data_IF_511323458803
#
_entry.id   IF_511323458803
#
_cell.length_a   1.000
_cell.length_b   1.000
_cell.length_c   1.000
_cell.angle_alpha   90.00
_cell.angle_beta   90.00
_cell.angle_gamma   90.00
#
_symmetry.space_group_name_H-M   'P 1'
#
loop_
_entity.id
_entity.type
_entity.pdbx_description
1 polymer ?
#
# COMPACT_ATOMS: atom_id res chain seq x y z
N UNK A 1 25.11 -8.82 -28.57
CA UNK A 1 24.09 -8.07 -27.66
C UNK A 1 24.62 -8.39 -26.56
N UNK A 2 24.92 -7.25 -25.52
CA UNK A 2 25.12 -7.22 -24.43
C UNK A 2 24.56 -7.31 -23.77
N UNK A 3 24.81 -8.05 -22.66
CA UNK A 3 23.54 -8.79 -21.65
C UNK A 3 24.17 -7.97 -20.21
N UNK A 4 23.41 -6.80 -20.85
CA UNK A 4 23.74 -5.52 -19.25
C UNK A 4 22.10 -5.86 -18.96
N UNK A 5 22.29 -6.35 -17.15
CA UNK A 5 21.19 -6.08 -16.72
C UNK A 5 20.23 -4.73 -16.29
N UNK A 6 19.27 -4.46 -16.26
CA UNK A 6 18.89 -3.30 -15.46
C UNK A 6 16.93 -3.14 -14.97
N UNK A 7 17.26 -2.38 -14.56
CA UNK A 7 15.98 -1.83 -13.50
C UNK A 7 15.34 -0.50 -14.22
N UNK A 8 14.13 -0.40 -14.53
CA UNK A 8 13.47 0.55 -14.89
C UNK A 8 12.64 1.22 -13.56
N UNK A 9 12.39 2.44 -13.82
CA UNK A 9 12.01 2.74 -12.22
C UNK A 9 11.38 4.24 -12.39
N UNK A 10 10.21 4.65 -11.88
CA UNK A 10 9.28 5.35 -12.00
C UNK A 10 9.94 6.14 -10.75
N UNK A 11 8.89 6.45 -9.56
CA UNK A 11 9.75 7.56 -8.76
C UNK A 11 10.67 7.06 -7.63
N UNK A 12 10.88 5.75 -7.94
CA UNK A 12 12.45 4.87 -6.85
C UNK A 12 11.72 4.78 -5.05
N UNK A 13 10.39 4.60 -4.90
CA UNK A 13 9.81 4.37 -3.64
C UNK A 13 9.55 3.45 -3.01
N UNK A 14 10.38 2.03 -4.10
CA UNK A 14 10.54 0.57 -3.76
C UNK A 14 11.31 0.03 -2.86
N UNK A 15 10.93 -0.65 -1.64
CA UNK A 15 11.75 -0.66 -0.42
C UNK A 15 12.56 -2.14 0.20
N UNK A 16 12.16 -3.49 -1.46
CA UNK A 16 12.47 -4.52 -1.65
C UNK A 16 14.12 -4.76 -1.63
N UNK A 17 14.71 -5.82 -0.05
CA UNK A 17 16.33 -5.45 -0.61
C UNK A 17 16.50 -6.31 -1.96
N UNK A 18 15.71 -7.13 -2.68
CA UNK A 18 15.86 -7.37 -4.04
C UNK A 18 16.64 -6.82 -4.98
N UNK A 19 16.14 -5.71 -5.06
CA UNK A 19 16.59 -4.26 -6.04
C UNK A 19 18.34 -4.46 -5.56
N UNK A 20 19.33 -4.59 -4.52
CA UNK A 20 20.07 -4.79 -4.22
C UNK A 20 20.89 -5.72 -5.29
N UNK A 21 20.45 -6.86 -5.83
CA UNK A 21 20.71 -7.59 -6.53
C UNK A 21 21.49 -7.42 -8.46
N UNK A 22 20.98 -5.93 -8.21
CA UNK A 22 21.10 -5.34 -9.23
C UNK A 22 22.86 -4.83 -9.57
N UNK A 23 23.46 -5.90 -10.06
CA UNK A 23 24.61 -5.25 -9.67
C UNK A 23 25.56 -4.93 -11.38
N UNK A 24 26.41 -3.98 -11.78
CA UNK A 24 27.06 -3.44 -12.73
C UNK A 24 25.71 -3.57 -13.62
N UNK A 25 24.81 -2.65 -13.89
CA UNK A 25 23.75 -2.63 -14.59
C UNK A 25 23.18 -1.30 -14.81
N UNK A 26 21.79 -1.24 -15.46
CA UNK A 26 21.34 0.34 -15.76
C UNK A 26 19.90 0.51 -14.55
N UNK A 27 20.28 1.62 -14.23
CA UNK A 27 19.05 2.41 -13.75
C UNK A 27 18.40 3.15 -14.78
N UNK A 28 17.29 2.95 -15.29
CA UNK A 28 16.32 3.58 -16.42
C UNK A 28 15.37 4.44 -16.11
N UNK A 29 15.83 5.58 -15.99
CA UNK A 29 14.52 6.62 -15.22
C UNK A 29 13.67 7.03 -16.27
N UNK A 30 12.33 6.73 -15.45
CA UNK A 30 11.18 6.63 -16.22
C UNK A 30 10.20 8.23 -15.52
N UNK A 31 11.16 9.37 -14.81
CA UNK A 31 10.64 10.14 -14.34
C UNK A 31 10.12 11.33 -14.57
N UNK A 32 10.98 11.64 -16.11
CA UNK A 32 10.19 12.11 -17.08
C UNK A 32 8.95 12.21 -17.80
N UNK A 33 8.47 10.52 -17.58
CA UNK A 33 7.34 10.58 -18.69
C UNK A 33 5.88 10.70 -17.71
N UNK A 34 5.81 12.05 -17.91
CA UNK A 34 4.94 12.80 -17.12
C UNK A 34 3.21 13.05 -17.73
N UNK A 35 3.35 11.88 -18.90
CA UNK A 35 2.13 12.25 -19.44
C UNK A 35 1.05 12.04 -18.42
N UNK A 36 -0.12 13.03 -18.53
CA UNK A 36 -1.28 13.28 -17.72
C UNK A 36 -2.83 13.76 -18.46
N UNK A 37 -3.67 12.86 -19.06
CA UNK A 37 -4.54 13.37 -20.20
C UNK A 37 -5.56 12.62 -19.39
N UNK A 38 -6.78 13.74 -18.72
CA UNK A 38 -7.89 13.20 -18.35
C UNK A 38 -9.12 13.69 -19.12
N UNK A 39 -10.02 12.52 -19.72
CA UNK A 39 -11.20 12.89 -20.69
C UNK A 39 -12.39 12.88 -19.71
N UNK A 40 -12.48 14.26 -19.39
CA UNK A 40 -13.74 14.46 -18.70
C UNK A 40 -15.50 13.72 -18.88
N UNK A 41 -15.29 13.73 -20.20
CA UNK A 41 -16.74 13.17 -21.09
C UNK A 41 -16.91 11.92 -20.76
N UNK A 42 -15.83 11.09 -21.33
CA UNK A 42 -15.52 9.47 -21.82
C UNK A 42 -15.01 9.16 -20.09
N UNK A 43 -14.41 9.45 -19.07
CA UNK A 43 -13.76 9.46 -18.10
C UNK A 43 -12.53 8.44 -17.72
N UNK A 44 -11.82 8.18 -18.89
CA UNK A 44 -10.29 7.51 -18.40
C UNK A 44 -9.84 8.40 -17.99
N UNK A 45 -8.58 8.39 -17.06
CA UNK A 45 -7.01 8.61 -17.19
C UNK A 45 -5.94 8.54 -17.64
N UNK A 46 -5.36 8.55 -17.96
CA UNK A 46 -4.28 8.01 -18.97
C UNK A 46 -2.55 8.90 -17.86
N UNK A 47 -2.02 8.17 -17.30
CA UNK A 47 -0.55 8.71 -16.95
C UNK A 47 0.31 8.05 -17.05
N UNK A 48 2.23 8.80 -17.21
CA UNK A 48 3.02 7.56 -17.74
C UNK A 48 3.20 7.76 -16.23
N UNK A 49 4.81 6.74 -16.56
CA UNK A 49 5.74 6.01 -14.96
C UNK A 49 5.86 6.91 -14.39
N UNK A 50 6.10 7.91 -14.68
CA UNK A 50 7.06 9.10 -13.81
C UNK A 50 5.77 9.95 -12.93
N UNK A 51 4.80 9.85 -13.59
CA UNK A 51 3.64 10.53 -12.53
C UNK A 51 3.39 10.17 -10.98
N UNK A 52 3.11 10.69 -9.77
CA UNK A 52 3.11 10.24 -8.74
C UNK A 52 1.64 10.22 -8.45
N UNK A 53 1.62 9.42 -6.99
CA UNK A 53 0.01 9.72 -6.36
C UNK A 53 -0.09 10.84 -6.54
N UNK A 54 0.51 11.78 -5.62
CA UNK A 54 0.27 13.45 -5.15
C UNK A 54 -0.31 14.08 -6.38
N UNK A 55 0.72 13.93 -7.38
CA UNK A 55 0.77 14.88 -8.38
C UNK A 55 -0.93 14.73 -9.26
N UNK A 56 -1.50 13.39 -8.90
CA UNK A 56 -3.13 13.63 -9.48
C UNK A 56 -4.37 14.18 -9.20
N UNK A 57 -4.14 14.61 -7.58
CA UNK A 57 -5.42 14.54 -6.60
C UNK A 57 -5.56 16.10 -6.86
N UNK A 58 -5.14 17.13 -7.27
CA UNK A 58 -5.88 18.07 -7.44
C UNK A 58 -6.32 18.33 -9.16
N UNK A 59 -5.53 17.56 -10.30
CA UNK A 59 -6.30 17.35 -11.24
C UNK A 59 -7.39 16.79 -11.47
N UNK A 60 -7.77 15.36 -10.73
CA UNK A 60 -9.02 14.69 -10.61
C UNK A 60 -9.71 15.37 -9.76
N UNK A 61 -9.59 15.85 -8.61
CA UNK A 61 -10.71 16.58 -7.76
C UNK A 61 -10.99 17.86 -8.90
N UNK A 62 -10.42 19.02 -9.00
CA UNK A 62 -11.01 19.87 -9.74
C UNK A 62 -12.12 19.68 -10.94
N UNK A 63 -11.57 18.45 -11.56
CA UNK A 63 -12.75 17.66 -12.75
C UNK A 63 -13.48 16.87 -12.01
N UNK A 64 -14.12 16.94 -10.81
CA UNK A 64 -15.40 16.39 -10.33
C UNK A 64 -14.95 14.88 -10.21
N UNK A 65 -13.87 13.91 -9.79
CA UNK A 65 -13.46 12.75 -10.02
C UNK A 65 -12.29 12.79 -8.95
N UNK A 66 -12.29 11.13 -8.53
CA UNK A 66 -11.80 10.17 -7.04
C UNK A 66 -11.39 9.24 -7.96
N UNK A 67 -10.27 8.47 -7.35
CA UNK A 67 -9.85 6.98 -7.50
C UNK A 67 -9.04 6.88 -6.23
N UNK A 68 -9.02 5.09 -6.25
CA UNK A 68 -8.53 4.83 -5.60
C UNK A 68 -6.77 5.12 -5.29
N UNK A 69 -6.27 5.70 -4.32
CA UNK A 69 -4.39 5.48 -3.88
C UNK A 69 -4.20 5.20 -2.96
N UNK A 70 -2.78 4.90 -3.21
CA UNK A 70 -1.88 4.90 -1.88
C UNK A 70 -2.10 5.63 -0.79
N UNK A 71 -1.68 5.20 0.57
CA UNK A 71 -1.55 6.46 1.31
C UNK A 71 -0.22 7.17 1.14
N UNK A 72 0.25 7.83 0.76
CA UNK A 72 1.74 8.44 0.59
C UNK A 72 1.74 8.79 -0.80
N UNK A 73 1.97 10.21 -1.07
CA UNK A 73 1.95 11.09 -2.30
C UNK A 73 3.07 10.66 -3.37
N UNK A 74 4.35 10.33 -2.75
CA UNK A 74 5.85 9.93 -3.41
C UNK A 74 5.89 8.88 -4.64
N UNK A 75 5.19 7.76 -4.45
CA UNK A 75 5.44 6.98 -4.92
C UNK A 75 4.74 7.00 -6.67
N UNK A 76 5.41 5.84 -7.35
CA UNK A 76 4.58 6.71 -8.79
C UNK A 76 3.39 5.54 -8.63
N UNK A 77 2.76 6.56 -9.44
CA UNK A 77 0.91 5.74 -9.94
C UNK A 77 1.04 4.63 -10.79
N UNK A 78 1.62 4.24 -11.58
CA UNK A 78 2.29 3.25 -12.77
C UNK A 78 2.13 2.03 -11.39
N UNK A 79 3.77 2.49 -10.79
CA UNK A 79 4.30 1.14 -9.61
C UNK A 79 3.66 0.77 -8.48
N UNK A 80 2.54 1.63 -8.02
CA UNK A 80 1.38 1.42 -6.93
C UNK A 80 0.49 0.46 -7.76
N UNK A 81 0.36 0.84 -8.72
CA UNK A 81 -0.86 -0.69 -9.70
C UNK A 81 -0.20 -1.67 -10.01
N UNK A 82 1.05 -1.80 -10.64
CA UNK A 82 1.58 -2.94 -10.96
C UNK A 82 1.40 -3.97 -9.51
N UNK A 83 1.64 -3.73 -8.44
CA UNK A 83 1.58 -4.73 -7.40
C UNK A 83 0.23 -4.83 -6.88
N UNK A 84 -0.94 -3.79 -7.40
CA UNK A 84 -2.49 -4.06 -6.96
C UNK A 84 -2.65 -2.78 -6.43
N UNK A 85 -2.17 -1.98 -5.88
CA UNK A 85 -2.30 -0.40 -5.20
C UNK A 85 -3.45 -0.77 -4.36
N UNK A 86 -3.42 -1.36 -2.86
CA UNK A 86 -3.95 -1.24 -1.76
C UNK A 86 -4.03 0.24 -1.39
N UNK A 87 -4.60 0.98 -0.44
CA UNK A 87 -5.26 2.21 0.51
C UNK A 87 -6.53 2.60 0.86
N UNK A 88 -6.82 3.88 1.14
CA UNK A 88 -8.22 4.19 2.23
C UNK A 88 -9.52 3.75 1.33
N UNK A 89 -9.59 3.97 0.43
CA UNK A 89 -10.66 3.88 -0.79
C UNK A 89 -10.91 2.43 -1.03
N UNK A 90 -10.10 1.67 -0.75
CA UNK A 90 -10.07 -0.11 -1.55
C UNK A 90 -11.79 -0.74 -1.26
N UNK A 91 -12.14 -0.42 0.61
CA UNK A 91 -13.85 -0.59 0.50
C UNK A 91 -15.00 -0.04 -0.58
N UNK A 92 -14.39 0.90 -1.02
CA UNK A 92 -15.52 1.34 -2.30
C UNK A 92 -14.87 1.62 -3.13
N UNK A 93 -14.28 1.01 -3.83
CA UNK A 93 -13.64 1.41 -5.07
C UNK A 93 -12.69 -0.05 -5.54
N UNK A 94 -12.24 -0.50 -4.80
CA UNK A 94 -11.24 -1.75 -4.78
C UNK A 94 -9.67 -2.05 -5.04
N UNK A 95 -9.13 -2.31 -5.61
CA UNK A 95 -7.45 -2.20 -5.41
C UNK A 95 -7.80 -1.22 -6.96
N UNK A 96 -6.49 -0.09 -7.11
CA UNK A 96 -6.03 1.27 -7.84
C UNK A 96 -6.03 0.10 -9.18
N UNK A 97 -5.11 -1.73 -9.36
CA UNK A 97 -5.45 -2.39 -10.70
C UNK A 97 -6.39 -2.61 -11.03
N UNK A 98 -7.71 -2.56 -10.10
CA UNK A 98 -9.00 -3.17 -10.45
C UNK A 98 -9.66 -1.89 -11.25
N UNK A 99 -9.18 -0.40 -11.00
CA UNK A 99 -9.43 0.68 -12.21
C UNK A 99 -8.85 0.61 -13.30
N UNK A 100 -7.75 0.14 -13.60
CA UNK A 100 -6.91 -0.17 -14.68
C UNK A 100 -7.98 -0.86 -16.41
N UNK A 101 -7.68 0.43 -17.11
CA UNK A 101 -8.16 -0.69 -18.16
C UNK A 101 -7.16 -1.01 -19.24
N UNK A 102 -5.94 -0.14 -19.25
CA UNK A 102 -4.83 -0.64 -20.29
C UNK A 102 -4.00 -0.34 -20.32
N UNK A 103 -2.18 -0.74 -20.82
CA UNK A 103 -1.50 -0.35 -20.36
C UNK A 103 -0.91 -0.24 -21.57
N UNK A 104 0.12 0.54 -22.10
CA UNK A 104 1.27 0.51 -23.18
C UNK A 104 2.46 -0.02 -22.41
N UNK A 105 3.36 -1.28 -22.78
CA UNK A 105 3.98 -2.09 -22.03
C UNK A 105 5.03 -2.06 -22.90
N UNK A 106 6.83 -2.51 -22.91
CA UNK A 106 7.77 -2.61 -23.03
C UNK A 106 8.12 -3.79 -22.94
N UNK A 107 8.07 -4.88 -23.73
CA UNK A 107 8.45 -6.46 -23.28
C UNK A 107 9.52 -6.99 -23.17
N UNK A 108 10.19 -8.23 -22.43
CA UNK A 108 11.32 -8.51 -22.35
C UNK A 108 12.46 -8.79 -24.18
N UNK A 109 11.58 -8.30 -25.32
CA UNK A 109 11.98 -8.66 -26.58
C UNK A 109 12.31 -7.14 -26.96
N UNK A 110 11.74 -6.01 -26.04
CA UNK A 110 11.78 -4.53 -27.26
C UNK A 110 10.55 -4.31 -27.51
N UNK A 111 9.52 -5.49 -27.71
CA UNK A 111 8.30 -4.64 -28.56
C UNK A 111 7.13 -4.30 -27.89
N UNK A 112 6.82 -3.35 -28.29
CA UNK A 112 5.85 -2.73 -27.60
C UNK A 112 4.05 -2.71 -28.47
N UNK A 113 3.54 -3.16 -26.55
CA UNK A 113 2.23 -3.42 -26.61
C UNK A 113 1.26 -2.92 -26.03
N UNK A 114 -0.01 -2.79 -26.44
CA UNK A 114 -1.22 -1.98 -26.04
C UNK A 114 -1.87 -3.75 -25.27
N UNK A 115 -1.57 -3.49 -24.11
CA UNK A 115 -2.35 -4.45 -23.17
C UNK A 115 -3.39 -4.23 -22.90
N UNK A 116 -4.30 -4.73 -22.31
CA UNK A 116 -5.85 -4.70 -22.06
C UNK A 116 -6.59 -6.35 -21.60
N UNK A 117 -7.92 -6.21 -21.07
CA UNK A 117 -8.61 -7.16 -21.01
C UNK A 117 -8.97 -7.98 -22.45
N UNK A 118 -9.11 -7.13 -23.69
CA UNK A 118 -9.66 -7.94 -24.90
C UNK A 118 -7.99 -7.53 -26.34
N UNK A 119 -7.24 -7.29 -25.34
CA UNK A 119 -5.59 -7.15 -25.53
C UNK A 119 -4.56 -7.98 -25.20
N UNK A 120 -3.96 -9.05 -25.36
CA UNK A 120 -2.83 -9.81 -24.13
C UNK A 120 -3.60 -10.03 -22.98
N UNK A 121 -4.83 -10.73 -22.84
CA UNK A 121 -5.89 -10.75 -21.56
C UNK A 121 -4.84 -11.55 -20.85
N UNK A 122 -3.72 -12.44 -20.81
CA UNK A 122 -3.74 -13.35 -19.29
C UNK A 122 -2.01 -12.60 -19.21
N UNK A 123 -1.46 -11.33 -20.37
CA UNK A 123 -0.10 -10.80 -20.00
C UNK A 123 -1.31 -9.89 -19.23
N UNK A 124 -2.88 -8.95 -19.15
CA UNK A 124 -3.44 -8.07 -18.63
C UNK A 124 -3.64 -8.45 -16.93
N UNK A 125 -3.63 -10.03 -17.01
CA UNK A 125 -4.23 -10.67 -16.09
C UNK A 125 -3.21 -10.24 -14.47
N UNK A 126 -1.75 -10.66 -15.74
CA UNK A 126 0.33 -10.90 -14.46
C UNK A 126 0.32 -9.57 -14.11
N UNK A 127 -0.22 -8.50 -15.11
CA UNK A 127 0.48 -7.07 -14.73
C UNK A 127 -0.50 -6.32 -13.36
N UNK A 128 -1.56 -6.73 -13.29
CA UNK A 128 -2.73 -6.50 -12.17
C UNK A 128 -2.13 -7.47 -11.03
N UNK A 129 -1.05 -7.37 -10.22
CA UNK A 129 -0.46 -7.69 -8.74
C UNK A 129 0.56 -8.07 -9.14
N UNK A 130 1.44 -8.70 -10.58
CA UNK A 130 2.79 -9.10 -10.29
C UNK A 130 3.53 -8.26 -11.57
N UNK A 131 3.21 -7.15 -11.74
CA UNK A 131 3.57 -6.34 -13.38
C UNK A 131 5.13 -5.94 -13.24
N UNK A 132 5.64 -5.67 -12.25
CA UNK A 132 7.13 -5.55 -12.32
C UNK A 132 7.83 -6.88 -12.99
N UNK A 133 7.22 -7.81 -13.28
CA UNK A 133 7.79 -9.18 -13.64
C UNK A 133 7.61 -9.55 -14.79
N UNK A 134 6.99 -8.56 -15.98
CA UNK A 134 6.67 -8.71 -17.02
C UNK A 134 6.73 -7.80 -18.35
N UNK A 135 7.10 -6.54 -17.75
CA UNK A 135 7.97 -5.42 -18.63
C UNK A 135 7.87 -3.92 -17.95
N UNK A 136 7.93 -3.29 -18.78
CA UNK A 136 8.54 -1.64 -18.83
C UNK A 136 7.00 -1.25 -18.84
N UNK A 137 5.82 -0.44 -18.37
CA UNK A 137 4.71 0.12 -18.61
C UNK A 137 5.34 1.82 -19.10
N UNK A 138 4.83 2.02 -20.00
CA UNK A 138 5.26 3.55 -20.37
C UNK A 138 4.14 4.22 -20.15
N UNK A 139 3.14 4.37 -20.18
CA UNK A 139 1.90 4.40 -19.80
C UNK A 139 0.55 3.60 -19.35
N UNK A 140 -0.28 4.27 -18.55
CA UNK A 140 -1.64 3.76 -18.44
C UNK A 140 -2.95 4.02 -18.30
N UNK A 141 -3.78 3.90 -18.40
CA UNK A 141 -5.38 4.34 -18.73
C UNK A 141 -6.32 3.35 -17.85
N UNK A 142 -6.84 4.78 -16.83
CA UNK A 142 -7.93 3.85 -15.54
C UNK A 142 -9.43 4.35 -15.91
N UNK A 143 -9.91 3.81 -15.14
CA UNK A 143 -11.40 4.50 -14.85
C UNK A 143 -11.74 5.18 -13.81
N UNK A 144 -11.65 6.34 -13.38
CA UNK A 144 -12.45 7.16 -12.35
C UNK A 144 -13.83 7.45 -12.31
N UNK A 145 -13.71 7.54 -11.20
CA UNK A 145 -15.47 8.04 -10.24
C UNK A 145 -15.66 8.80 -9.86
N UNK A 146 -17.26 9.98 -10.69
CA UNK A 146 -17.41 10.87 -10.16
C UNK A 146 -17.55 11.06 -8.30
N UNK A 147 -17.05 12.50 -8.20
CA UNK A 147 -17.32 12.76 -6.85
C UNK A 147 -18.33 12.64 -6.15
N UNK A 148 -18.83 11.63 -4.76
CA UNK A 148 -19.68 11.29 -4.00
C UNK A 148 -19.77 12.54 -2.79
N UNK A 149 -20.64 13.10 -2.04
CA UNK A 149 -20.16 13.73 -1.49
C UNK A 149 -19.81 15.65 -1.54
N UNK A 150 -19.31 15.64 -2.90
CA UNK A 150 -19.06 16.93 -3.36
C UNK A 150 -17.55 16.70 -2.98
N UNK A 151 -17.23 15.73 -3.17
CA UNK A 151 -15.79 15.20 -2.50
C UNK A 151 -14.91 15.38 -1.43
N UNK A 152 -16.08 15.82 -0.30
CA UNK A 152 -15.70 16.40 0.98
C UNK A 152 -15.54 14.72 1.67
N UNK A 153 -14.80 14.84 2.66
CA UNK A 153 -14.63 13.87 3.55
C UNK A 153 -14.45 14.11 5.29
N UNK A 154 -14.85 13.32 5.86
CA UNK A 154 -14.47 13.70 7.58
C UNK A 154 -13.26 12.85 7.96
N UNK A 155 -12.38 13.74 8.54
CA UNK A 155 -11.03 13.03 9.65
C UNK A 155 -11.74 13.52 10.74
N UNK A 156 -10.79 12.29 11.67
CA UNK A 156 -10.67 12.75 13.00
C UNK A 156 -9.79 12.16 13.27
N UNK A 157 -8.70 12.96 13.96
CA UNK A 157 -7.04 12.28 14.88
C UNK A 157 -6.76 12.49 16.15
N UNK A 158 -6.86 11.28 17.14
CA UNK A 158 -6.67 11.15 18.45
C UNK A 158 -4.56 10.93 18.46
N UNK A 159 -4.12 11.49 19.80
CA UNK A 159 -3.40 10.33 20.83
C UNK A 159 -3.83 9.83 21.92
N UNK A 160 -4.26 8.49 21.59
CA UNK A 160 -4.42 7.57 22.19
C UNK A 160 -3.23 7.57 23.55
N UNK A 161 -3.34 8.06 24.94
CA UNK A 161 -2.60 7.36 25.61
C UNK A 161 -2.40 5.95 26.11
N UNK A 162 -1.06 5.63 27.01
CA UNK A 162 -1.06 4.57 26.85
C UNK A 162 -2.28 3.67 27.94
N UNK A 163 -2.27 4.03 28.55
CA UNK A 163 -3.11 3.95 29.87
C UNK A 163 -4.61 3.35 28.82
N UNK A 164 -4.81 3.98 28.00
CA UNK A 164 -6.48 3.56 27.14
C UNK A 164 -5.93 2.73 25.94
N UNK A 165 -4.41 2.08 25.78
CA UNK A 165 -4.93 1.47 24.72
C UNK A 165 -5.28 -0.09 24.60
N UNK A 166 -5.48 -0.42 26.12
CA UNK A 166 -6.47 -1.80 25.92
C UNK A 166 -7.93 -1.56 25.79
N UNK A 167 -8.40 -0.23 26.23
CA UNK A 167 -9.82 0.07 25.79
C UNK A 167 -9.79 0.36 24.37
N UNK A 168 -9.15 1.19 23.63
CA UNK A 168 -8.65 1.60 22.14
C UNK A 168 -8.94 0.39 21.17
N UNK A 169 -7.88 -0.54 21.76
CA UNK A 169 -8.10 -2.08 20.64
C UNK A 169 -9.18 -2.66 20.64
N UNK A 170 -9.38 -3.00 22.15
CA UNK A 170 -11.15 -3.76 22.11
C UNK A 170 -12.11 -3.00 21.42
N UNK A 171 -12.29 -1.94 21.91
CA UNK A 171 -13.63 -1.12 21.12
C UNK A 171 -13.47 -1.47 19.48
N UNK A 172 -11.77 -1.45 18.91
CA UNK A 172 -11.45 -1.25 17.69
C UNK A 172 -11.94 -2.85 17.01
N UNK A 173 -11.58 -4.07 17.85
CA UNK A 173 -11.99 -5.25 17.57
C UNK A 173 -13.21 -5.12 17.48
N UNK A 174 -13.85 -4.37 18.26
CA UNK A 174 -15.55 -4.34 17.90
C UNK A 174 -16.27 -4.19 17.09
N UNK A 175 -15.29 -3.01 16.51
CA UNK A 175 -15.69 -2.31 15.14
C UNK A 175 -15.49 -3.15 13.97
N UNK A 176 -15.05 -4.10 14.35
CA UNK A 176 -14.26 -5.18 12.86
C UNK A 176 -15.52 -5.43 12.40
N UNK A 177 -16.21 -5.80 11.00
CA UNK A 177 -15.31 -5.61 10.28
C UNK A 177 -15.83 -3.91 9.89
N UNK A 178 -15.01 -2.63 9.62
CA UNK A 178 -15.04 -1.54 8.89
C UNK A 178 -16.11 -1.25 7.72
N UNK A 179 -17.16 -0.29 7.84
CA UNK A 179 -17.80 0.48 6.88
C UNK A 179 -16.62 0.27 5.85
N UNK A 180 -17.44 0.28 4.60
CA UNK A 180 -16.53 0.54 3.63
C UNK A 180 -15.85 1.63 3.16
N UNK A 181 -16.37 2.67 4.10
CA UNK A 181 -15.94 4.40 3.38
C UNK A 181 -15.25 4.49 4.82
N UNK A 182 -15.56 3.44 6.05
CA UNK A 182 -14.77 3.89 7.19
C UNK A 182 -12.78 3.57 6.92
N UNK A 183 -11.67 3.90 6.79
CA UNK A 183 -10.72 3.62 7.18
C UNK A 183 -9.82 4.24 8.32
N UNK A 184 -8.76 3.31 8.77
CA UNK A 184 -8.04 3.90 9.44
C UNK A 184 -6.56 3.66 9.68
N UNK A 185 -5.64 4.47 9.83
CA UNK A 185 -4.20 4.63 10.10
C UNK A 185 -3.88 4.39 11.04
N UNK A 186 -2.87 3.77 11.79
CA UNK A 186 -2.69 3.94 13.36
C UNK A 186 -1.15 3.78 13.20
N UNK A 187 -0.63 5.08 13.78
CA UNK A 187 0.68 5.53 14.20
C UNK A 187 1.20 4.75 15.56
N UNK A 188 1.79 3.93 15.62
CA UNK A 188 2.82 3.70 17.38
C UNK A 188 4.42 4.17 17.09
N UNK A 189 4.58 5.24 17.71
CA UNK A 189 6.19 5.50 17.16
C UNK A 189 6.55 6.50 18.86
N UNK A 190 7.45 6.84 18.69
CA UNK A 190 8.25 7.56 19.46
C UNK A 190 7.73 9.24 20.20
N UNK A 191 7.45 9.96 20.97
CA UNK A 191 7.21 11.32 20.96
C UNK A 191 8.37 11.80 21.32
N UNK A 192 9.60 12.27 20.95
CA UNK A 192 11.21 12.72 21.83
C UNK A 192 10.12 14.45 22.42
N UNK A 193 9.11 15.05 22.46
CA UNK A 193 9.15 16.26 23.02
C UNK A 193 8.10 15.83 23.98
N UNK A 194 7.27 14.68 24.24
CA UNK A 194 7.16 13.79 25.80
C UNK A 194 7.76 12.55 26.20
N UNK A 195 8.83 12.51 25.73
CA UNK A 195 9.78 11.45 26.41
C UNK A 195 9.04 10.41 26.12
N UNK A 196 8.03 9.90 25.16
CA UNK A 196 6.79 8.53 25.71
C UNK A 196 6.74 7.92 24.05
N UNK A 197 6.23 6.70 24.21
CA UNK A 197 5.38 5.82 23.09
C UNK A 197 4.59 6.33 23.03
N UNK A 198 3.76 6.89 21.75
CA UNK A 198 2.36 7.36 21.40
C UNK A 198 1.56 6.18 20.48
N UNK A 199 0.46 6.47 20.06
CA UNK A 199 -0.07 5.70 19.54
C UNK A 199 -1.13 6.84 18.61
N UNK A 200 -0.93 7.59 17.85
CA UNK A 200 -1.56 8.10 17.10
C UNK A 200 -2.74 7.44 16.15
N UNK A 201 -3.74 8.10 16.09
CA UNK A 201 -5.33 7.32 15.43
C UNK A 201 -5.42 8.20 13.94
N UNK A 202 -5.45 7.89 13.14
CA UNK A 202 -6.66 8.72 11.84
C UNK A 202 -7.32 8.02 10.99
N UNK A 203 -8.47 8.31 11.43
CA UNK A 203 -9.88 8.07 10.95
C UNK A 203 -10.36 8.85 9.92
N UNK A 204 -10.14 8.71 8.54
CA UNK A 204 -10.76 8.81 7.47
C UNK A 204 -12.19 8.21 7.16
N UNK A 205 -13.26 8.68 6.68
CA UNK A 205 -14.74 8.68 6.46
C UNK A 205 -15.08 9.47 5.49
N UNK A 206 -14.81 8.65 4.53
CA UNK A 206 -15.44 9.19 2.38
C UNK A 206 -17.26 9.01 2.69
N UNK A 207 -17.59 10.26 2.72
CA UNK A 207 -18.74 10.85 3.03
C UNK A 207 -19.27 11.98 4.13
N UNK A 208 -20.81 11.89 4.38
CA UNK A 208 -20.69 13.41 5.02
C UNK A 208 -20.38 12.75 6.84
N UNK A 209 -20.22 14.00 7.48
CA UNK A 209 -19.51 13.80 8.92
C UNK A 209 -20.51 12.86 9.31
N UNK A 210 -22.12 13.41 9.47
CA UNK A 210 -23.39 12.57 10.20
C UNK A 210 -22.76 11.13 9.95
N UNK A 211 -22.84 10.85 8.84
CA UNK A 211 -22.77 9.10 9.08
C UNK A 211 -21.49 9.06 9.87
N UNK A 212 -20.05 9.62 9.55
CA UNK A 212 -18.99 9.32 10.38
C UNK A 212 -18.91 9.60 11.64
N UNK A 213 -19.82 10.08 11.66
CA UNK A 213 -20.18 11.00 13.88
C UNK A 213 -20.66 9.08 13.99
N UNK A 214 -21.63 8.48 13.44
CA UNK A 214 -22.32 7.23 14.05
C UNK A 214 -21.34 6.42 13.93
N UNK A 215 -20.69 6.19 12.99
CA UNK A 215 -19.63 4.98 12.82
C UNK A 215 -18.79 4.94 13.29
N UNK A 216 -17.88 6.37 13.62
CA UNK A 216 -16.99 6.60 15.29
C UNK A 216 -17.45 6.95 16.54
N UNK A 217 -18.90 6.40 16.95
CA UNK A 217 -19.27 6.39 18.25
C UNK A 217 -18.62 6.19 18.59
N UNK A 218 -17.86 4.95 18.93
CA UNK A 218 -17.46 3.98 20.19
C UNK A 218 -16.49 4.63 20.55
N UNK A 219 -15.92 4.78 19.66
CA UNK A 219 -14.40 5.98 19.70
C UNK A 219 -14.24 7.21 20.14
N UNK A 220 -15.72 8.04 19.33
CA UNK A 220 -15.95 9.35 20.53
C UNK A 220 -16.22 9.64 21.35
N UNK A 221 -16.85 8.11 22.28
CA UNK A 221 -17.24 7.96 23.59
C UNK A 221 -16.55 7.55 24.58
N UNK A 222 -15.30 7.59 24.07
CA UNK A 222 -13.90 7.08 24.94
C UNK A 222 -13.47 8.62 25.44
N UNK A 223 -14.01 10.09 24.95
CA UNK A 223 -13.83 11.84 25.09
C UNK A 223 -12.24 11.70 25.01
N UNK A 224 -11.30 10.69 24.16
CA UNK A 224 -9.88 11.08 23.86
C UNK A 224 -9.92 12.52 23.53
N UNK A 225 -8.48 13.15 23.69
CA UNK A 225 -8.52 14.41 23.21
C UNK A 225 -7.99 14.34 21.58
N UNK A 226 -8.91 15.35 20.98
CA UNK A 226 -8.55 15.34 19.51
C UNK A 226 -7.25 16.32 18.69
N UNK A 227 -6.57 15.78 18.11
CA UNK A 227 -5.69 16.63 17.48
C UNK A 227 -6.59 17.56 16.08
N UNK A 228 -7.40 16.89 15.86
CA UNK A 228 -8.02 17.06 14.30
C UNK A 228 -9.24 16.72 14.46
N UNK A 229 -10.54 17.18 14.28
CA UNK A 229 -11.75 16.85 13.84
C UNK A 229 -12.54 17.62 12.60
N UNK A 230 -12.54 17.25 11.58
CA UNK A 230 -13.14 17.87 10.51
C UNK A 230 -13.39 17.30 9.24
N UNK A 231 -14.09 18.72 8.47
CA UNK A 231 -14.17 18.08 6.97
C UNK A 231 -13.34 18.47 6.50
N UNK A 232 -12.56 18.00 5.53
CA UNK A 232 -11.77 18.26 4.28
C UNK A 232 -12.31 17.36 3.09
N UNK A 233 -11.61 17.96 1.58
CA UNK A 233 -11.88 17.50 0.16
C UNK A 233 -10.76 16.35 0.23
N UNK A 234 -11.16 15.58 -0.52
CA UNK A 234 -10.21 14.06 -0.83
C UNK A 234 -9.26 14.46 -0.88
N UNK A 235 -9.25 15.33 -2.15
CA UNK A 235 -7.55 15.67 -2.57
C UNK A 235 -6.19 16.15 -1.24
N UNK A 236 -7.09 16.77 -0.63
CA UNK A 236 -6.36 17.15 1.04
C UNK A 236 -5.96 15.82 1.73
N UNK A 237 -6.31 14.50 1.61
CA UNK A 237 -6.68 13.80 2.82
C UNK A 237 -4.96 13.53 3.39
N UNK A 238 -4.53 13.05 2.67
CA UNK A 238 -2.94 12.61 2.52
C UNK A 238 -1.91 12.96 3.06
N UNK A 239 -2.13 15.06 2.82
CA UNK A 239 -1.27 16.14 3.44
C UNK A 239 -1.46 16.07 4.92
N UNK A 240 -3.21 15.59 5.18
CA UNK A 240 -3.32 16.41 6.57
C UNK A 240 -3.06 14.62 6.87
N UNK A 241 -3.01 13.73 6.92
CA UNK A 241 -2.86 12.86 7.77
C UNK A 241 -1.50 12.85 8.96
N UNK A 242 -2.29 12.40 10.27
CA UNK A 242 -1.14 12.52 11.07
C UNK A 242 -0.63 14.04 11.34
N UNK A 243 -1.67 15.14 10.94
CA UNK A 243 -1.27 16.52 11.22
C UNK A 243 -0.10 16.48 10.44
N UNK A 244 -0.01 16.08 8.69
CA UNK A 244 1.06 16.17 8.15
C UNK A 244 2.00 15.80 8.11
N UNK A 245 2.36 14.68 9.36
CA UNK A 245 3.68 13.94 9.63
C UNK A 245 3.45 12.98 8.37
N UNK A 246 2.50 12.19 7.72
CA UNK A 246 2.14 11.27 6.60
C UNK A 246 3.02 11.34 5.44
N UNK A 247 3.48 12.43 5.29
CA UNK A 247 4.32 13.06 3.81
C UNK A 247 5.80 12.98 4.32
N UNK A 248 6.25 12.72 5.64
CA UNK A 248 7.48 12.43 6.04
C UNK A 248 8.39 11.31 5.39
N UNK A 249 7.15 10.30 4.74
CA UNK A 249 7.80 9.26 4.42
C UNK A 249 8.18 9.00 2.70
N UNK A 250 8.50 10.35 2.24
CA UNK A 250 8.71 10.96 1.25
C UNK A 250 10.28 11.69 1.45
N UNK A 251 10.59 11.79 2.43
CA UNK A 251 12.01 12.18 2.32
C UNK A 251 12.79 11.09 1.94
N UNK A 252 13.62 11.83 0.33
CA UNK A 252 14.68 11.18 0.25
C UNK A 252 16.09 10.56 0.46
N UNK A 253 16.36 11.47 1.84
CA UNK A 253 17.26 11.46 2.81
C UNK A 253 17.17 9.95 3.92
N UNK A 254 16.00 9.19 4.01
CA UNK A 254 15.71 8.78 4.93
C UNK A 254 16.28 7.30 4.10
N UNK A 255 16.83 5.95 4.75
CA UNK A 255 17.24 4.57 4.77
C UNK A 255 15.93 3.71 5.15
N UNK A 256 15.17 3.20 4.61
CA UNK A 256 14.25 2.63 5.13
C UNK A 256 13.74 1.44 5.11
N UNK A 257 13.70 0.20 5.84
CA UNK A 257 13.57 -0.86 5.92
C UNK A 257 12.56 -1.21 6.35
N UNK A 258 11.75 -1.81 5.44
CA UNK A 258 10.21 -2.13 5.72
C UNK A 258 10.06 -3.71 6.14
N UNK A 259 9.86 -4.30 7.47
CA UNK A 259 9.06 -5.21 7.71
C UNK A 259 7.45 -5.32 7.79
N UNK A 260 6.81 -6.08 7.05
CA UNK A 260 5.56 -5.79 7.03
C UNK A 260 4.58 -6.78 7.02
N UNK A 261 3.29 -7.22 7.25
CA UNK A 261 2.43 -8.33 6.96
C UNK A 261 1.16 -8.00 6.57
N UNK A 262 0.44 -8.65 5.80
CA UNK A 262 -0.73 -8.50 5.41
C UNK A 262 -1.84 -9.44 6.56
N UNK A 263 -3.16 -9.08 6.57
CA UNK A 263 -3.79 -9.26 7.93
C UNK A 263 -5.44 -9.42 7.85
N UNK A 264 -6.37 -10.40 7.85
CA UNK A 264 -7.55 -10.46 7.78
C UNK A 264 -8.30 -10.25 8.86
N UNK A 265 -7.59 -10.87 10.21
CA UNK A 265 -8.78 -10.51 11.33
C UNK A 265 -7.68 -9.55 12.12
N UNK A 266 -8.31 -9.27 12.87
CA UNK A 266 -7.74 -7.89 14.45
C UNK A 266 -8.05 -9.08 15.57
N UNK A 267 -6.74 -8.37 16.17
CA UNK A 267 -6.67 -9.32 17.70
C UNK A 267 -6.11 -8.05 17.95
N UNK A 268 -7.11 -7.57 19.40
CA UNK A 268 -6.87 -6.88 20.41
C UNK A 268 -5.71 -6.79 21.43
N UNK A 269 -5.62 -8.22 22.17
CA UNK A 269 -4.64 -8.74 22.72
C UNK A 269 -3.38 -8.81 22.02
N UNK A 270 -3.12 -9.06 20.84
CA UNK A 270 -2.12 -9.16 19.72
C UNK A 270 -1.44 -7.80 19.76
N UNK A 271 -2.60 -6.55 19.62
CA UNK A 271 -1.80 -5.04 19.31
C UNK A 271 -1.43 -4.60 20.64
N UNK A 272 -2.28 -4.84 21.43
CA UNK A 272 -1.61 -4.12 23.30
C UNK A 272 -0.43 -4.77 23.65
N UNK A 273 -0.03 -6.61 22.63
CA UNK A 273 1.26 -6.65 23.59
C UNK A 273 1.94 -6.54 22.34
N UNK A 274 2.03 -5.78 20.80
CA UNK A 274 3.18 -5.48 20.23
C UNK A 274 3.50 -3.95 20.25
N UNK A 275 1.96 -2.96 20.82
CA UNK A 275 2.25 -1.64 21.34
C UNK A 275 3.14 -1.79 22.71
N UNK A 276 2.96 -2.42 23.66
CA UNK A 276 3.66 -2.52 24.92
C UNK A 276 4.95 -3.64 24.45
N UNK A 277 5.45 -4.30 23.55
CA UNK A 277 6.84 -4.57 23.15
C UNK A 277 7.81 -3.43 22.43
N UNK A 278 7.08 -2.89 21.86
CA UNK A 278 7.32 -1.67 21.21
C UNK A 278 7.96 0.01 21.65
N UNK A 279 7.07 -0.21 23.19
CA UNK A 279 7.69 0.86 24.13
C UNK A 279 8.93 0.43 24.87
N UNK A 280 8.97 -0.81 25.64
CA UNK A 280 9.75 -1.84 26.16
C UNK A 280 11.06 -1.45 24.31
N UNK A 281 11.35 -1.91 23.81
CA UNK A 281 12.11 -1.64 22.75
C UNK A 281 12.86 -0.52 22.71
N UNK A 282 12.08 0.84 22.61
CA UNK A 282 11.91 2.12 22.93
C UNK A 282 13.01 2.30 24.20
N UNK A 283 12.77 1.95 25.41
CA UNK A 283 13.44 2.22 26.60
C UNK A 283 14.66 1.43 26.10
N UNK A 284 14.68 0.30 26.11
CA UNK A 284 16.44 -0.61 25.86
C UNK A 284 17.36 -0.11 24.98
N UNK A 285 16.62 0.58 23.88
CA UNK A 285 17.44 1.17 22.29
C UNK A 285 16.90 2.55 22.25
N UNK A 286 17.14 3.22 22.73
CA UNK A 286 16.87 4.84 22.51
C UNK A 286 17.65 5.56 21.22
N UNK A 287 18.24 4.91 20.53
CA UNK A 287 18.69 4.61 19.17
C UNK A 287 17.80 4.46 18.26
N UNK A 288 16.82 3.61 18.34
CA UNK A 288 15.63 3.26 17.98
C UNK A 288 14.18 3.58 17.58
N UNK A 289 14.67 4.89 18.11
CA UNK A 289 13.09 5.80 18.53
C UNK A 289 13.00 6.25 17.12
N UNK A 290 13.57 6.32 16.18
CA UNK A 290 12.72 7.14 14.86
C UNK A 290 12.19 5.69 13.97
N UNK A 291 12.26 4.46 14.46
CA UNK A 291 11.38 3.38 13.89
C UNK A 291 9.73 3.89 14.67
N UNK A 292 8.81 3.09 13.72
CA UNK A 292 7.69 3.29 14.18
C UNK A 292 6.34 1.84 13.53
N UNK A 293 5.23 2.04 13.66
CA UNK A 293 4.71 0.25 13.74
C UNK A 293 3.48 1.40 12.72
N UNK A 294 3.26 1.37 11.52
CA UNK A 294 2.34 1.98 11.46
C UNK A 294 1.43 0.71 11.09
N UNK A 295 0.04 0.79 10.87
CA UNK A 295 -1.27 -0.15 10.93
C UNK A 295 -2.16 0.75 10.05
N UNK A 296 -2.39 -0.14 8.54
CA UNK A 296 -3.13 0.49 7.37
C UNK A 296 -4.67 -0.54 7.86
N UNK A 297 -5.49 0.01 8.40
CA UNK A 297 -6.81 -0.81 8.63
C UNK A 297 -7.86 -0.35 7.45
N UNK A 298 -7.65 -1.18 6.20
CA UNK A 298 -8.75 -0.57 5.40
C UNK A 298 -9.34 -1.67 4.94
N UNK A 299 -10.76 -1.40 4.92
CA UNK A 299 -12.46 -1.84 4.68
C UNK A 299 -11.92 -2.77 3.35
N UNK A 300 -12.64 -3.84 2.79
CA UNK A 300 -12.45 -4.71 1.36
C UNK A 300 -13.56 -4.83 0.86
N UNK A 301 -14.72 -4.36 1.26
CA UNK A 301 -15.89 -4.99 0.49
C UNK A 301 -16.05 -4.93 -1.12
N UNK A 302 -15.25 -3.81 -1.49
CA UNK A 302 -15.52 -3.92 -3.02
C UNK A 302 -13.96 -4.19 -3.60
N UNK A 303 -13.09 -4.42 -3.09
CA UNK A 303 -11.76 -5.78 -3.22
C UNK A 303 -12.02 -7.12 -3.12
N UNK A 304 -13.29 -7.26 -2.13
CA UNK A 304 -13.54 -8.85 -1.84
C UNK A 304 -14.54 -8.84 -3.19
N UNK A 305 -14.74 -8.19 -3.33
CA UNK A 305 -16.44 -8.59 -4.55
C UNK A 305 -16.12 -9.07 -6.09
N UNK A 306 -14.74 -9.03 -5.88
CA UNK A 306 -13.44 -8.59 -7.58
C UNK A 306 -13.29 -10.64 -7.56
N UNK A 307 -13.49 -11.48 -8.00
CA UNK A 307 -13.10 -12.66 -8.09
C UNK A 307 -11.45 -13.20 -7.98
N UNK A 308 -11.27 -13.87 -7.17
CA UNK A 308 -9.55 -13.90 -6.65
C UNK A 308 -8.86 -14.33 -8.14
N UNK A 309 -9.23 -14.34 -9.16
CA UNK A 309 -9.33 -15.40 -9.90
C UNK A 309 -8.86 -14.23 -11.29
N UNK A 310 -9.37 -12.92 -11.28
CA UNK A 310 -9.74 -11.88 -11.69
C UNK A 310 -8.01 -11.24 -12.59
N UNK A 311 -6.97 -11.09 -11.24
CA UNK A 311 -5.93 -10.77 -11.67
C UNK A 311 -4.87 -11.29 -10.85
N UNK A 312 -3.95 -11.49 -11.01
CA UNK A 312 -2.89 -11.87 -10.39
C UNK A 312 -2.38 -11.36 -8.88
N UNK A 313 -3.25 -10.25 -7.88
CA UNK A 313 -3.06 -9.92 -6.66
C UNK A 313 -3.88 -10.68 -6.15
N UNK A 314 -2.78 -11.66 -5.01
CA UNK A 314 -3.54 -12.96 -4.42
C UNK A 314 -4.46 -13.04 -3.01
N UNK A 315 -5.01 -11.78 -2.14
CA UNK A 315 -5.46 -11.69 -1.61
C UNK A 315 -6.23 -10.83 -1.46
N UNK A 316 -7.49 -11.19 -2.28
CA UNK A 316 -8.74 -10.14 -1.82
C UNK A 316 -9.53 -10.01 -0.31
N UNK A 317 -9.16 -10.70 0.77
CA UNK A 317 -9.86 -10.81 2.11
C UNK A 317 -9.12 -9.96 2.98
N UNK A 318 -8.00 -9.62 2.33
CA UNK A 318 -6.91 -8.71 3.39
C UNK A 318 -8.17 -7.68 3.79
N UNK A 319 -7.74 -6.95 5.13
CA UNK A 319 -8.77 -5.95 5.76
C UNK A 319 -7.22 -5.11 6.62
N UNK A 320 -6.13 -5.41 6.62
CA UNK A 320 -5.12 -4.61 7.07
C UNK A 320 -3.16 -5.22 6.85
N UNK A 321 -2.75 -3.77 6.77
CA UNK A 321 -1.36 -4.12 6.85
C UNK A 321 -0.76 -3.55 8.20
N UNK A 322 0.24 -4.87 8.69
CA UNK A 322 1.57 -3.58 9.12
C UNK A 322 2.53 -3.48 8.45
N UNK A 323 3.04 -2.46 8.92
CA UNK A 323 4.59 -1.75 8.55
C UNK A 323 5.53 -1.38 9.50
N UNK A 324 6.65 -1.84 10.13
CA UNK A 324 7.38 -1.91 10.84
C UNK A 324 8.37 -1.13 10.00
N UNK A 325 8.60 0.18 9.93
CA UNK A 325 9.68 0.86 9.11
C UNK A 325 10.79 1.53 10.51
N UNK A 326 11.84 1.09 9.86
CA UNK A 326 13.33 1.16 10.67
C UNK A 326 14.61 1.56 9.37
N UNK A 327 15.21 2.24 10.49
CA UNK A 327 17.07 2.37 9.78
C UNK A 327 17.67 0.72 9.92
N UNK A 328 18.48 0.58 9.03
CA UNK A 328 19.53 -0.21 8.58
C UNK A 328 20.11 -0.98 10.22
N UNK A 329 19.80 -1.38 10.95
CA UNK A 329 20.01 -2.08 12.03
C UNK A 329 20.00 -3.46 12.46
N UNK A 330 20.92 -4.68 13.09
CA UNK A 330 20.35 -5.67 13.42
C UNK A 330 19.39 -5.83 14.39
N UNK A 331 19.50 -5.07 15.30
CA UNK A 331 18.42 -5.05 16.35
C UNK A 331 17.54 -4.58 16.02
N UNK A 332 17.32 -3.44 15.17
CA UNK A 332 15.85 -3.38 14.65
C UNK A 332 15.29 -4.24 13.57
N UNK A 333 16.24 -4.62 12.83
CA UNK A 333 15.76 -6.40 11.81
C UNK A 333 15.19 -7.51 12.54
N UNK A 334 16.01 -7.42 13.72
CA UNK A 334 15.36 -9.01 14.60
C UNK A 334 14.24 -8.41 15.29
N UNK A 335 13.74 -7.02 15.87
CA UNK A 335 12.74 -6.61 16.22
C UNK A 335 11.46 -6.84 15.19
N UNK A 336 11.82 -6.30 14.00
CA UNK A 336 10.56 -6.23 13.03
C UNK A 336 10.53 -7.80 12.75
N UNK A 337 11.09 -8.89 12.77
CA UNK A 337 11.36 -9.94 12.62
C UNK A 337 10.12 -10.86 13.76
N UNK A 338 10.52 -10.26 14.74
CA UNK A 338 9.82 -10.46 16.18
C UNK A 338 7.97 -10.06 16.33
N UNK A 339 7.64 -8.83 15.55
CA UNK A 339 6.77 -8.00 15.31
C UNK A 339 5.65 -9.23 14.25
N UNK A 340 6.26 -9.38 13.41
CA UNK A 340 5.72 -10.01 11.90
C UNK A 340 5.20 -11.77 12.48
N UNK A 341 6.11 -12.03 13.07
CA UNK A 341 5.70 -13.22 13.81
C UNK A 341 4.66 -13.28 14.88
N UNK A 342 4.84 -12.51 15.43
CA UNK A 342 3.83 -12.03 16.83
C UNK A 342 2.23 -11.81 16.94
N UNK A 343 2.07 -11.16 15.21
CA UNK A 343 1.27 -10.86 14.77
C UNK A 343 0.70 -11.84 13.18
N UNK A 344 1.34 -12.67 12.84
CA UNK A 344 1.09 -13.49 11.88
C UNK A 344 -0.05 -14.45 13.02
N UNK A 345 0.27 -14.92 14.26
CA UNK A 345 -0.20 -15.84 14.82
C UNK A 345 -2.17 -15.40 14.95
N UNK A 346 -2.18 -14.00 14.79
CA UNK A 346 -3.67 -13.88 14.53
C UNK A 346 -4.20 -13.08 13.40
N UNK A 347 -3.67 -13.11 12.04
CA UNK A 347 -3.46 -12.80 11.52
C UNK A 347 -4.77 -13.48 10.72
N UNK A 348 -5.13 -14.39 10.72
CA UNK A 348 -5.92 -15.34 9.95
C UNK A 348 -5.59 -16.29 8.45
N UNK A 349 -4.36 -15.78 8.57
CA UNK A 349 -3.48 -16.48 7.52
C UNK A 349 -2.68 -18.02 7.64
N UNK A 350 -2.43 -18.99 7.24
CA UNK A 350 -1.50 -20.05 7.93
C UNK A 350 0.14 -19.97 7.86
N UNK A 351 0.40 -18.77 7.03
CA UNK A 351 1.83 -18.40 7.48
C UNK A 351 1.92 -16.86 7.27
N UNK A 352 3.12 -16.29 7.61
CA UNK A 352 3.39 -14.77 7.12
C UNK A 352 3.22 -14.57 5.60
N UNK A 353 2.03 -13.35 5.57
CA UNK A 353 1.77 -12.60 3.91
C UNK A 353 2.41 -11.45 4.17
N UNK A 354 2.24 -11.19 2.39
CA UNK A 354 2.68 -9.90 2.55
C UNK A 354 2.31 -9.00 1.10
N UNK A 355 2.32 -7.71 1.18
CA UNK A 355 1.49 -7.23 -0.23
C UNK A 355 3.10 -7.02 -0.88
N UNK A 356 3.08 -7.61 -2.44
CA UNK A 356 4.25 -6.95 -2.77
C UNK A 356 4.62 -5.65 -2.91
N UNK A 357 4.17 -4.73 -3.21
CA UNK A 357 4.96 -3.39 -2.85
C UNK A 357 5.47 -3.22 -1.37
N UNK A 358 5.21 -3.99 -0.58
CA UNK A 358 6.00 -4.02 0.87
C UNK A 358 6.35 -5.18 1.19
N UNK A 359 6.68 -5.69 0.30
CA UNK A 359 7.80 -7.10 0.44
C UNK A 359 9.38 -6.42 0.64
N UNK A 360 9.76 -6.66 1.50
CA UNK A 360 11.18 -7.02 2.47
C UNK A 360 12.18 -7.35 1.47
N UNK A 361 11.88 -8.39 0.95
CA UNK A 361 12.66 -9.38 0.16
C UNK A 361 13.12 -10.53 0.20
N UNK A 362 13.07 -10.89 1.58
CA UNK A 362 13.27 -12.31 2.47
C UNK A 362 11.92 -13.31 2.46
N UNK A 363 10.86 -12.57 1.85
CA UNK A 363 9.64 -13.36 2.06
C UNK A 363 9.90 -15.00 0.74
N UNK A 364 8.93 -15.35 0.95
CA UNK A 364 8.94 -16.50 -0.13
C UNK A 364 7.65 -16.24 -1.05
N UNK A 365 8.01 -16.65 -2.57
CA UNK A 365 7.38 -16.11 -3.21
C UNK A 365 5.49 -16.18 -2.93
N UNK A 366 5.51 -17.47 -2.04
CA UNK A 366 4.16 -17.93 -1.98
C UNK A 366 3.54 -16.79 -0.96
N UNK A 367 4.61 -16.37 -0.19
CA UNK A 367 3.83 -15.67 0.76
C UNK A 367 3.55 -14.43 0.09
N UNK A 368 4.24 -13.73 -0.96
CA UNK A 368 3.93 -12.52 -1.82
C UNK A 368 2.98 -12.70 -3.05
N UNK A 369 2.62 -13.98 -3.89
CA UNK A 369 2.15 -14.19 -4.74
C UNK A 369 1.12 -14.92 -5.09
N UNK A 370 1.13 -15.97 -3.70
CA UNK A 370 0.43 -16.71 -3.45
C UNK A 370 0.21 -18.07 -3.81
N UNK A 371 0.99 -19.33 -3.41
CA UNK A 371 0.94 -20.40 -3.75
C UNK A 371 -0.05 -20.85 -5.21
N UNK A 372 -1.44 -20.18 -4.94
CA UNK A 372 -2.08 -20.50 -6.08
C UNK A 372 -1.67 -19.78 -7.67
N UNK A 373 -1.42 -19.01 -7.74
CA UNK A 373 -1.38 -17.88 -8.70
C UNK A 373 0.24 -18.50 -9.35
N UNK A 374 0.93 -19.19 -9.04
CA UNK A 374 2.77 -19.13 -8.65
C UNK A 374 2.30 -19.79 -10.56
N UNK A 375 1.88 -20.92 -10.48
CA UNK A 375 1.99 -21.66 -11.29
C UNK A 375 1.80 -21.08 -13.18
N UNK A 376 0.49 -20.49 -12.59
CA UNK A 376 0.11 -19.64 -13.74
C UNK A 376 0.80 -18.34 -14.00
N UNK A 377 1.57 -17.68 -13.25
CA UNK A 377 2.40 -16.67 -13.38
C UNK A 377 3.74 -16.98 -13.93
N UNK A 378 4.23 -18.61 -13.25
CA UNK A 378 5.54 -18.44 -13.74
C UNK A 378 5.35 -19.38 -15.36
N UNK A 379 4.29 -19.59 -15.87
CA UNK A 379 3.43 -20.06 -17.13
C UNK A 379 4.11 -18.92 -18.24
N UNK A 380 2.96 -17.68 -17.57
CA UNK A 380 3.34 -16.71 -18.63
C UNK A 380 4.72 -15.90 -18.23
N UNK A 381 5.44 -16.11 -17.02
CA UNK A 381 6.79 -15.92 -16.99
C UNK A 381 8.45 -16.18 -17.93
N UNK A 382 7.59 -17.83 -18.28
CA UNK A 382 7.99 -18.09 -19.80
C UNK A 382 7.82 -17.94 -20.86
N UNK A 383 6.89 -17.42 -21.41
CA UNK A 383 6.01 -16.52 -22.28
C UNK A 383 6.86 -15.42 -22.41
N UNK A 384 6.80 -14.33 -21.70
CA UNK A 384 6.69 -12.90 -21.87
C UNK A 384 8.30 -12.41 -21.39
N UNK A 385 9.23 -13.32 -20.96
CA UNK A 385 10.27 -12.77 -20.10
C UNK A 385 11.17 -14.41 -19.79
N UNK A 386 11.83 -15.08 -21.00
CA UNK A 386 12.16 -16.40 -21.08
C UNK A 386 13.64 -16.71 -20.16
N UNK A 387 13.87 -15.08 -20.63
CA UNK A 387 15.41 -15.29 -19.91
C UNK A 387 15.48 -14.53 -18.20
N UNK A 388 14.22 -13.70 -17.97
CA UNK A 388 14.38 -13.34 -16.86
C UNK A 388 15.07 -12.19 -16.38
N UNK A 389 14.70 -11.18 -17.36
CA UNK A 389 15.69 -9.68 -17.62
C UNK A 389 15.00 -8.96 -16.40
N UNK A 390 13.48 -9.27 -16.30
CA UNK A 390 12.97 -8.21 -15.34
C UNK A 390 13.11 -9.32 -13.79
N UNK A 391 13.97 -9.11 -13.22
CA UNK A 391 13.87 -10.01 -12.30
C UNK A 391 14.48 -9.43 -10.58
N UNK A 392 14.83 -8.20 -10.54
CA UNK A 392 15.38 -7.46 -9.94
C UNK A 392 14.38 -7.01 -8.62
N UNK A 393 12.78 -7.11 -9.08
CA UNK A 393 11.75 -7.06 -8.13
C UNK A 393 11.17 -8.01 -7.61
N UNK A 394 11.33 -8.66 -6.47
CA UNK A 394 10.28 -9.94 -6.21
C UNK A 394 10.10 -11.07 -7.38
N UNK A 395 11.10 -11.16 -8.12
CA UNK A 395 11.16 -11.78 -9.62
C UNK A 395 10.72 -13.19 -9.33
N UNK A 396 9.80 -13.57 -10.50
CA UNK A 396 9.43 -14.73 -10.49
C UNK A 396 9.89 -15.85 -11.44
N UNK A 397 10.35 -16.95 -11.12
CA UNK A 397 10.95 -18.04 -11.96
C UNK A 397 10.03 -18.22 -13.29
N UNK A 398 10.93 -18.59 -14.20
CA UNK A 398 9.86 -19.13 -15.28
C UNK A 398 9.78 -20.49 -15.39
N UNK A 399 9.60 -21.12 -14.11
CA UNK A 399 9.21 -23.02 -13.45
C UNK A 399 9.04 -22.13 -12.20
N UNK A 400 7.38 -23.36 -11.95
CA UNK A 400 6.62 -23.55 -10.46
C UNK A 400 6.68 -25.07 -10.55
N UNK A 401 6.89 -25.87 -8.93
CA UNK A 401 6.71 -27.21 -8.67
C UNK A 401 5.10 -27.75 -9.28
#
# INVERSE_FOLDING_TARGET
MHNIPFLATGARHGYTTTLGDLQNGLAIDLCHFKEFELDADAKPLTVGPGVTVGEIFDPLFNAGFDIQTGSAPCPSFIGVTLGGGVGQFQGVYGLLADALISVRLITANGEVLEVSRTSYPDLFWAIRGAGANFGVVTSATYSVHPLTNNGDMFIAEFIVPPQRWPEYFRIMESMSPLPAELSLLLLNSFNTTTNQTQLFAHWAYKGPEAEARKHLSPILNMNLTATQMRVLPWNRLVENTFAGAAVTVCDPNTNRNLYTLSMKNYSASTWEAVASKLATFYARYPQARSSSLLYEFFPNQAMAAIPLDETAFPRRDTTAYIIHDSEMDNALARFGEDIRRDVAATSGYPEITTFVNYAHGDETLEQIYGKEKLPRLAALKKIWDPKEVFSFNNGLPTRYP
#
